data_IF_916430904499
#
_entry.id   IF_916430904499
#
_cell.length_a   1.000
_cell.length_b   1.000
_cell.length_c   1.000
_cell.angle_alpha   90.00
_cell.angle_beta   90.00
_cell.angle_gamma   90.00
#
_symmetry.space_group_name_H-M   'P 1'
#
loop_
_entity.id
_entity.type
_entity.pdbx_description
1 polymer ?
#
# COMPACT_ATOMS: atom_id res chain seq x y z
N UNK A 1 -6.01 29.94 10.95
CA UNK A 1 -5.69 29.44 11.67
C UNK A 1 -4.18 28.84 11.67
N UNK A 2 -3.56 28.66 13.06
CA UNK A 2 -2.32 27.99 12.48
C UNK A 2 -2.58 26.64 12.25
N UNK A 3 -1.89 25.96 11.40
CA UNK A 3 -1.83 24.36 11.58
C UNK A 3 -1.59 23.98 12.54
N UNK A 4 -2.69 23.25 13.32
CA UNK A 4 -1.87 22.15 14.58
C UNK A 4 -1.14 20.99 13.96
N UNK A 5 0.10 20.30 14.30
CA UNK A 5 0.86 19.33 14.28
C UNK A 5 0.29 18.35 14.50
N UNK A 6 0.32 16.98 13.59
CA UNK A 6 -0.48 16.15 14.17
C UNK A 6 0.82 14.80 15.01
N UNK A 7 0.45 14.58 15.92
CA UNK A 7 1.00 13.10 16.67
C UNK A 7 0.96 12.02 15.99
N UNK A 8 -0.04 11.68 15.81
CA UNK A 8 -0.61 10.26 15.33
C UNK A 8 0.53 10.41 13.73
N UNK A 9 0.69 9.23 13.81
CA UNK A 9 2.24 9.37 12.65
C UNK A 9 3.32 9.72 12.42
N UNK A 10 3.67 10.39 14.14
CA UNK A 10 5.04 10.08 14.72
C UNK A 10 5.79 8.76 15.57
N UNK A 11 7.04 8.42 14.86
CA UNK A 11 7.50 7.95 15.63
C UNK A 11 8.15 7.87 16.85
N UNK A 12 8.73 6.72 17.89
CA UNK A 12 9.04 7.01 18.87
C UNK A 12 10.04 8.06 19.08
N UNK A 13 11.28 8.04 18.19
CA UNK A 13 12.13 9.09 18.54
C UNK A 13 11.68 10.52 18.22
N UNK A 14 10.76 10.37 16.84
CA UNK A 14 10.17 11.96 16.79
C UNK A 14 9.19 12.38 18.34
N UNK A 15 8.45 11.49 19.17
CA UNK A 15 8.06 11.71 20.48
C UNK A 15 9.01 12.46 21.10
N UNK A 16 9.66 11.53 21.11
CA UNK A 16 10.72 11.44 22.09
C UNK A 16 11.24 12.92 22.02
N UNK A 17 11.89 13.39 21.28
CA UNK A 17 12.31 14.51 20.85
C UNK A 17 11.43 15.94 21.21
N UNK A 18 9.96 15.32 20.73
CA UNK A 18 9.32 16.25 21.42
C UNK A 18 8.90 16.87 22.50
N UNK A 19 8.73 15.50 23.67
CA UNK A 19 8.89 15.72 24.39
C UNK A 19 10.41 16.30 25.64
N UNK A 20 11.47 16.50 24.70
CA UNK A 20 12.55 17.32 25.36
C UNK A 20 12.44 18.45 25.20
N UNK A 21 11.73 18.75 23.80
CA UNK A 21 11.34 20.35 23.49
C UNK A 21 10.46 21.03 23.95
N UNK A 22 9.46 20.43 24.74
CA UNK A 22 8.09 20.85 25.88
C UNK A 22 8.43 20.53 27.53
N UNK A 23 9.81 20.14 27.54
CA UNK A 23 10.59 20.20 28.89
C UNK A 23 9.27 18.36 29.95
N UNK A 24 9.07 18.03 28.99
CA UNK A 24 7.95 17.01 29.30
C UNK A 24 9.19 15.32 30.03
N UNK A 25 8.68 14.90 30.86
CA UNK A 25 9.84 13.50 31.35
C UNK A 25 9.75 12.72 30.42
N UNK A 26 11.21 12.28 29.77
CA UNK A 26 11.15 11.32 28.94
C UNK A 26 10.84 9.68 28.78
N UNK A 27 9.22 9.48 29.86
CA UNK A 27 8.81 8.32 29.36
C UNK A 27 7.84 8.83 29.30
N UNK A 28 7.37 10.37 28.87
CA UNK A 28 5.46 10.76 28.10
C UNK A 28 6.00 10.42 27.06
N UNK A 29 6.85 10.37 26.36
CA UNK A 29 6.74 9.91 24.77
C UNK A 29 6.47 8.27 24.29
N UNK A 30 6.62 7.36 25.47
CA UNK A 30 6.23 6.21 25.67
C UNK A 30 4.64 6.30 26.11
N UNK A 31 4.00 7.17 26.67
CA UNK A 31 2.93 7.25 26.97
C UNK A 31 2.16 7.69 25.97
N UNK A 32 2.47 8.62 25.29
CA UNK A 32 1.72 9.67 24.03
C UNK A 32 1.79 7.86 22.81
N UNK A 33 2.61 7.43 22.57
CA UNK A 33 2.46 6.13 21.88
C UNK A 33 1.93 5.46 21.84
N UNK A 34 1.57 4.93 23.36
CA UNK A 34 0.32 3.85 24.07
C UNK A 34 -0.73 4.31 23.54
N UNK A 35 -1.02 5.39 23.91
CA UNK A 35 -1.97 6.20 23.54
C UNK A 35 -2.77 6.39 22.03
N UNK A 36 -1.60 6.56 21.45
CA UNK A 36 -1.96 6.79 19.62
C UNK A 36 -2.26 5.58 19.20
N UNK A 37 -1.69 4.54 19.48
CA UNK A 37 -0.94 3.29 18.65
C UNK A 37 -2.13 2.12 19.58
N UNK A 38 -1.97 1.82 20.76
CA UNK A 38 -2.72 0.74 21.06
C UNK A 38 -3.71 0.88 21.87
N UNK A 39 -4.13 2.55 22.76
CA UNK A 39 -5.88 2.72 22.50
C UNK A 39 -6.09 3.84 21.91
N UNK A 40 -5.54 4.04 20.68
CA UNK A 40 -6.37 4.35 19.60
C UNK A 40 -6.76 5.83 20.16
N UNK A 41 -6.32 6.95 20.93
CA UNK A 41 -7.20 7.91 21.49
C UNK A 41 -7.44 8.67 20.64
N UNK A 42 -8.30 9.62 20.59
CA UNK A 42 -8.83 10.55 19.42
C UNK A 42 -8.74 12.03 19.98
N UNK A 43 -8.73 12.19 20.81
CA UNK A 43 -8.33 13.54 21.42
C UNK A 43 -6.65 13.62 22.51
N UNK A 44 -6.58 14.62 23.06
CA UNK A 44 -5.02 14.79 23.87
C UNK A 44 -5.77 13.97 25.11
N UNK A 45 -6.76 15.14 25.34
CA UNK A 45 -7.39 15.23 26.86
C UNK A 45 -7.79 13.71 27.38
N UNK A 46 -7.97 12.89 26.35
CA UNK A 46 -8.19 11.57 26.68
C UNK A 46 -6.84 10.74 27.44
N UNK A 47 -5.86 11.37 27.02
CA UNK A 47 -4.37 10.54 27.51
C UNK A 47 -4.46 10.64 29.06
N UNK A 48 -5.29 9.97 29.92
CA UNK A 48 -5.12 10.10 31.43
C UNK A 48 -4.08 10.08 31.97
N UNK A 49 -3.10 9.38 31.95
CA UNK A 49 -1.71 8.62 32.58
C UNK A 49 -0.32 10.41 32.11
N UNK A 50 -1.09 10.92 31.50
CA UNK A 50 -0.46 12.43 31.19
C UNK A 50 -0.76 13.69 32.48
N UNK A 51 -0.25 14.23 32.61
CA UNK A 51 -0.32 15.24 33.71
C UNK A 51 -1.32 16.39 32.87
N UNK A 52 -2.34 16.59 34.00
CA UNK A 52 -3.10 18.23 33.12
C UNK A 52 -2.48 18.94 31.93
N UNK A 53 -0.95 19.92 33.10
CA UNK A 53 -0.28 20.67 32.61
C UNK A 53 0.62 19.82 31.24
N UNK A 54 0.86 18.73 31.29
CA UNK A 54 1.30 18.16 29.98
C UNK A 54 0.54 18.03 28.46
N UNK A 55 -0.80 17.89 29.32
CA UNK A 55 -1.79 17.65 28.09
C UNK A 55 -2.36 19.07 27.61
N UNK A 56 -2.46 19.62 28.72
CA UNK A 56 -2.54 21.74 28.15
C UNK A 56 -1.25 21.89 27.28
N UNK A 57 0.01 22.09 26.87
CA UNK A 57 0.98 22.33 26.21
C UNK A 57 0.86 21.16 25.48
N UNK A 58 0.86 20.03 25.54
CA UNK A 58 0.60 19.70 23.83
C UNK A 58 -0.37 20.18 23.19
N UNK A 59 -1.82 20.10 23.49
CA UNK A 59 -2.94 20.86 23.06
C UNK A 59 -2.62 22.50 22.43
N UNK A 60 -1.76 23.41 23.11
CA UNK A 60 -1.44 24.08 22.46
C UNK A 60 -0.73 24.11 20.80
N UNK A 61 -0.11 23.12 20.29
CA UNK A 61 0.16 23.15 19.24
C UNK A 61 0.18 22.08 18.39
N UNK A 62 -0.42 21.00 19.40
CA UNK A 62 -1.02 19.45 18.62
C UNK A 62 -2.01 19.34 18.70
N UNK A 63 -2.62 18.81 17.57
CA UNK A 63 -3.69 17.31 17.84
C UNK A 63 -3.50 15.73 17.68
N UNK A 64 -4.46 14.87 17.79
CA UNK A 64 -4.25 13.68 17.66
C UNK A 64 -4.03 13.87 16.11
N UNK A 65 -5.06 14.16 15.01
CA UNK A 65 -4.64 14.16 14.12
C UNK A 65 -5.53 12.90 13.21
N UNK A 66 -7.01 12.46 13.57
CA UNK A 66 -7.47 11.66 13.21
C UNK A 66 -8.48 12.16 12.43
N UNK A 67 -8.56 12.13 10.73
CA UNK A 67 -9.73 12.24 10.10
C UNK A 67 -10.21 11.11 9.53
N UNK A 68 -11.77 11.50 9.78
CA UNK A 68 -13.11 10.24 9.15
C UNK A 68 -12.95 10.00 7.64
N UNK A 69 -13.40 9.06 7.34
CA UNK A 69 -13.57 9.37 5.63
C UNK A 69 -14.57 10.01 5.02
N UNK A 70 -14.76 10.75 4.20
CA UNK A 70 -15.67 11.52 3.95
C UNK A 70 -17.18 10.73 2.67
N UNK A 71 -16.43 9.50 2.41
CA UNK A 71 -17.34 8.94 1.91
C UNK A 71 -17.23 7.08 1.90
N UNK A 72 -18.32 6.19 2.22
CA UNK A 72 -18.01 4.97 2.10
C UNK A 72 -18.95 4.19 0.81
N UNK A 73 -18.48 3.38 -0.23
CA UNK A 73 -19.21 2.76 -0.55
C UNK A 73 -19.09 1.04 -0.58
N UNK A 74 -20.31 0.69 -0.33
CA UNK A 74 -20.53 -0.79 -0.37
C UNK A 74 -20.40 -2.11 -1.43
N UNK A 75 -19.90 -2.97 -1.54
CA UNK A 75 -20.21 -3.69 -2.36
C UNK A 75 -20.85 -4.84 -1.82
N UNK A 76 -21.70 -5.64 -2.80
CA UNK A 76 -22.31 -7.23 -2.77
C UNK A 76 -21.80 -7.81 -2.29
N UNK A 77 -20.17 -8.13 -2.12
CA UNK A 77 -19.49 -9.20 -1.89
C UNK A 77 -18.95 -8.45 -0.63
N UNK A 78 -19.57 -7.67 0.27
CA UNK A 78 -18.80 -7.16 1.31
C UNK A 78 -17.81 -6.17 1.71
N UNK A 79 -17.23 -5.71 0.44
CA UNK A 79 -15.86 -5.06 0.40
C UNK A 79 -15.94 -3.79 0.37
N UNK A 80 -15.59 -2.92 1.13
CA UNK A 80 -15.91 -1.70 1.42
C UNK A 80 -14.98 -0.32 1.07
N UNK A 81 -15.27 0.58 0.04
CA UNK A 81 -14.44 1.29 -0.34
C UNK A 81 -14.58 3.06 0.87
N UNK A 82 -13.36 3.13 0.53
CA UNK A 82 -13.24 4.66 1.88
C UNK A 82 -12.99 5.64 0.86
N UNK A 83 -13.19 7.07 0.78
CA UNK A 83 -12.74 7.80 0.68
C UNK A 83 -12.44 8.89 1.61
N UNK A 84 -11.39 9.15 1.43
CA UNK A 84 -10.26 10.21 2.51
C UNK A 84 -10.11 11.88 1.76
N UNK A 85 -10.42 12.70 2.19
CA UNK A 85 -9.44 14.14 2.13
C UNK A 85 -8.21 14.43 2.85
N UNK A 86 -6.85 14.47 1.78
CA UNK A 86 -5.88 14.97 2.13
C UNK A 86 -5.67 16.27 2.88
N UNK A 87 -4.84 16.51 3.72
CA UNK A 87 -3.95 17.58 4.39
C UNK A 87 -3.99 18.87 2.97
N UNK A 88 -3.76 18.61 2.25
CA UNK A 88 -3.74 19.71 0.69
C UNK A 88 -4.98 19.58 -0.36
N UNK A 89 -6.00 18.99 0.79
CA UNK A 89 -7.25 18.90 -0.64
C UNK A 89 -7.33 18.02 -1.40
N UNK A 90 -6.58 16.81 -1.66
CA UNK A 90 -6.63 16.08 -2.62
C UNK A 90 -7.44 15.07 -2.14
N UNK A 91 -7.96 14.06 -2.69
CA UNK A 91 -8.71 12.52 -2.18
C UNK A 91 -7.92 11.44 -2.49
N UNK A 92 -8.29 10.66 -1.54
CA UNK A 92 -7.70 9.24 -1.99
C UNK A 92 -8.38 7.96 -1.29
N UNK A 93 -8.30 7.03 -1.84
CA UNK A 93 -9.59 5.83 -1.21
C UNK A 93 -8.50 4.72 -0.92
N UNK A 94 -9.40 3.99 -0.10
CA UNK A 94 -8.94 2.52 0.27
C UNK A 94 -9.97 1.31 0.36
N UNK A 95 -9.31 0.30 0.38
CA UNK A 95 -10.40 -0.96 0.43
C UNK A 95 -10.79 -1.86 1.39
N UNK A 96 -11.76 -2.11 2.36
CA UNK A 96 -11.50 -3.15 3.20
C UNK A 96 -12.19 -4.24 2.69
N UNK A 97 -11.27 -5.53 2.44
CA UNK A 97 -11.83 -6.67 1.97
C UNK A 97 -12.41 -7.64 2.98
N UNK A 98 -13.31 -8.42 3.55
CA UNK A 98 -13.55 -9.18 4.36
C UNK A 98 -13.03 -10.16 3.44
N UNK A 99 -12.93 -11.75 3.97
CA UNK A 99 -12.86 -12.62 3.35
C UNK A 99 -12.70 -14.02 4.11
N UNK A 100 -13.44 -14.35 5.07
CA UNK A 100 -14.18 -15.22 6.09
C UNK A 100 -13.44 -14.45 7.24
N UNK A 101 -12.34 -15.18 8.05
CA UNK A 101 -11.50 -15.12 9.21
C UNK A 101 -10.73 -13.68 9.06
N UNK A 102 -10.52 -13.37 7.24
CA UNK A 102 -9.34 -12.74 7.05
C UNK A 102 -9.86 -11.07 7.29
N UNK A 103 -9.31 -10.53 6.70
CA UNK A 103 -10.15 -8.67 6.63
C UNK A 103 -8.49 -8.33 5.96
N UNK A 104 -8.25 -7.72 5.00
CA UNK A 104 -7.01 -7.18 4.56
C UNK A 104 -7.94 -5.58 4.12
N UNK A 105 -6.78 -4.88 4.44
CA UNK A 105 -7.17 -2.98 4.35
C UNK A 105 -6.35 -3.10 3.27
N UNK A 106 -6.02 -2.70 1.59
CA UNK A 106 -5.71 -1.90 0.79
C UNK A 106 -5.55 -0.34 1.32
N UNK A 107 -4.19 0.10 0.79
CA UNK A 107 -4.34 1.39 1.72
C UNK A 107 -3.48 1.80 0.63
N UNK A 108 -3.55 3.54 0.68
CA UNK A 108 -3.10 4.39 -0.45
C UNK A 108 -2.05 4.72 -0.13
N UNK A 109 -0.46 5.27 -0.84
CA UNK A 109 0.55 6.04 -0.21
C UNK A 109 0.47 7.34 -1.12
N UNK A 110 0.02 7.35 -1.95
CA UNK A 110 -0.28 8.85 -2.41
C UNK A 110 -1.82 9.36 -3.08
N UNK A 111 -1.95 10.37 -3.34
CA UNK A 111 -3.38 10.77 -4.14
C UNK A 111 -2.23 11.03 -5.89
N UNK A 112 -3.49 10.16 -6.83
CA UNK A 112 -2.61 9.85 -8.06
C UNK A 112 -1.41 8.93 -7.88
N UNK A 113 -0.50 8.74 -9.01
CA UNK A 113 0.76 8.13 -9.34
C UNK A 113 1.55 8.58 -10.29
N UNK A 114 2.84 8.81 -10.46
CA UNK A 114 3.83 9.07 -11.79
C UNK A 114 4.04 8.17 -12.36
N UNK A 115 4.10 7.05 -11.80
CA UNK A 115 4.49 5.51 -12.69
C UNK A 115 3.88 5.73 -14.23
N UNK A 116 2.55 6.22 -14.26
CA UNK A 116 1.69 6.45 -15.40
C UNK A 116 1.40 4.60 -16.13
N UNK A 117 1.19 3.86 -15.34
CA UNK A 117 0.76 2.75 -15.82
C UNK A 117 -0.33 2.72 -16.33
N UNK A 118 -0.38 1.40 -17.83
CA UNK A 118 -1.66 2.54 -18.93
C UNK A 118 -3.04 1.38 -18.45
N UNK A 119 -3.07 0.30 -17.85
CA UNK A 119 -4.08 -0.41 -16.94
C UNK A 119 -4.43 0.11 -15.55
N UNK A 120 -3.76 1.33 -15.04
CA UNK A 120 -4.44 1.48 -13.81
C UNK A 120 -4.84 3.08 -13.76
N UNK A 121 -6.23 2.78 -13.42
CA UNK A 121 -6.62 4.18 -12.95
C UNK A 121 -6.38 5.43 -12.57
N UNK A 122 -6.10 5.17 -11.14
CA UNK A 122 -4.76 6.25 -10.14
C UNK A 122 -3.23 6.47 -11.39
N UNK A 123 -2.73 5.67 -11.98
CA UNK A 123 -1.47 5.33 -12.86
C UNK A 123 -2.07 6.70 -14.42
N UNK A 124 -3.22 6.41 -14.61
CA UNK A 124 -3.55 7.29 -15.54
C UNK A 124 -3.96 8.71 -14.85
N UNK A 125 -4.41 9.06 -13.39
CA UNK A 125 -4.27 10.51 -12.84
C UNK A 125 -3.03 11.60 -12.64
N UNK A 126 -1.94 10.63 -12.69
CA UNK A 126 -0.81 11.43 -12.60
C UNK A 126 -1.13 11.68 -10.91
N UNK A 127 0.88 12.57 -10.54
CA UNK A 127 1.08 12.38 -8.99
C UNK A 127 -0.29 13.46 -8.76
N UNK A 128 -0.61 13.63 -7.83
CA UNK A 128 -0.83 15.38 -7.03
C UNK A 128 -0.20 15.35 -5.59
N UNK A 129 -0.21 14.18 -4.57
CA UNK A 129 0.12 14.16 -3.25
C UNK A 129 0.76 13.78 -3.11
N UNK A 130 2.27 13.27 -2.47
CA UNK A 130 2.70 12.16 -1.68
C UNK A 130 1.88 12.13 0.02
N UNK A 131 1.16 11.26 0.17
CA UNK A 131 1.30 10.79 2.04
C UNK A 131 2.13 11.34 2.81
N UNK A 132 1.40 11.86 3.93
CA UNK A 132 2.60 11.67 5.22
C UNK A 132 2.40 10.44 5.89
N UNK A 133 2.98 10.10 6.61
CA UNK A 133 2.97 9.24 7.90
C UNK A 133 1.67 8.91 8.49
N UNK A 134 1.27 10.39 8.83
CA UNK A 134 0.08 10.67 9.43
C UNK A 134 -0.94 9.74 7.96
N UNK A 135 -1.37 10.56 7.14
CA UNK A 135 -2.62 10.10 6.30
C UNK A 135 -2.48 8.69 5.72
N UNK A 136 -1.71 7.59 5.79
CA UNK A 136 -1.34 7.16 5.62
C UNK A 136 -1.88 5.95 6.67
N UNK A 137 -1.15 6.26 8.00
CA UNK A 137 -1.55 5.53 8.88
C UNK A 137 -3.49 5.76 9.22
N UNK A 138 -3.51 6.83 8.81
CA UNK A 138 -5.35 6.97 9.19
C UNK A 138 -6.04 6.32 8.45
N UNK A 139 -6.11 6.04 7.24
CA UNK A 139 -6.78 4.91 6.57
C UNK A 139 -6.74 3.51 7.64
N UNK A 140 -5.94 3.56 8.28
CA UNK A 140 -5.86 2.01 9.39
C UNK A 140 -6.77 2.71 10.86
N UNK A 141 -6.51 3.91 11.02
CA UNK A 141 -6.91 4.30 12.72
C UNK A 141 -8.07 4.69 12.55
N UNK A 142 -8.44 5.32 11.36
CA UNK A 142 -10.36 5.93 11.76
C UNK A 142 -11.35 4.88 10.84
N UNK A 143 -10.57 3.63 10.21
CA UNK A 143 -11.66 2.68 9.84
C UNK A 143 -12.74 1.71 11.02
N UNK A 144 -13.68 1.97 10.31
CA UNK A 144 -14.33 1.32 11.80
C UNK A 144 -14.21 0.18 12.11
N UNK A 145 -13.50 -1.02 10.99
CA UNK A 145 -13.48 -2.34 11.02
C UNK A 145 -12.42 -2.46 11.30
N UNK A 146 -11.25 -1.75 11.75
CA UNK A 146 -9.91 -1.83 12.40
C UNK A 146 -9.51 -3.08 13.20
N UNK A 147 -10.76 -3.05 14.03
CA UNK A 147 -10.09 -4.68 14.93
C UNK A 147 -10.50 -5.71 14.50
N UNK A 148 -10.68 -5.77 13.01
CA UNK A 148 -11.22 -7.04 12.44
C UNK A 148 -9.82 -7.23 11.55
N UNK A 149 -9.22 -6.67 11.58
CA UNK A 149 -7.61 -6.14 10.24
C UNK A 149 -6.74 -7.44 10.76
N UNK A 150 -6.75 -8.54 9.61
CA UNK A 150 -5.83 -9.03 9.85
C UNK A 150 -4.51 -9.08 9.16
N UNK A 151 -4.16 -8.58 7.64
CA UNK A 151 -3.29 -8.09 6.89
C UNK A 151 -3.62 -6.76 6.33
N UNK A 152 -2.88 -5.79 5.90
CA UNK A 152 -2.47 -4.48 5.26
C UNK A 152 -1.99 -4.39 3.85
N UNK A 153 -2.19 -4.09 2.92
CA UNK A 153 -1.56 -3.98 1.91
C UNK A 153 -1.43 -2.61 0.99
N UNK A 154 0.01 -2.35 0.57
CA UNK A 154 -0.11 -0.88 -0.03
C UNK A 154 0.05 -1.41 -1.49
N UNK A 155 -1.27 -2.34 -2.05
CA UNK A 155 -2.06 -1.47 -3.20
C UNK A 155 -2.59 -0.79 -3.50
N UNK A 156 -3.28 0.35 -2.98
CA UNK A 156 -4.04 0.93 -3.04
C UNK A 156 -3.45 2.15 -4.35
N UNK A 157 -3.89 3.66 -4.07
CA UNK A 157 -3.32 4.51 -4.71
C UNK A 157 -2.04 5.04 -4.90
N UNK A 158 -0.82 5.46 -5.77
CA UNK A 158 0.23 5.85 -5.94
C UNK A 158 1.30 4.14 -5.63
N UNK A 159 2.79 4.76 -5.64
CA UNK A 159 3.88 4.13 -5.69
C UNK A 159 4.47 4.28 -4.60
N UNK A 160 4.60 3.19 -3.78
CA UNK A 160 5.16 2.76 -2.20
C UNK A 160 6.63 3.63 -2.23
N UNK A 161 7.83 2.99 -2.86
CA UNK A 161 8.62 3.49 -3.00
C UNK A 161 9.15 4.62 -3.29
N UNK A 162 8.33 5.28 -3.92
CA UNK A 162 8.36 7.01 -4.39
C UNK A 162 8.00 7.63 -3.35
N UNK A 163 7.03 7.38 -2.08
CA UNK A 163 6.77 7.98 -1.13
C UNK A 163 7.90 7.43 -0.18
N UNK A 164 8.67 6.59 -0.12
CA UNK A 164 9.96 6.01 0.99
C UNK A 164 9.61 6.79 2.19
N UNK A 165 9.86 7.99 2.14
CA UNK A 165 10.71 9.11 3.37
C UNK A 165 9.16 8.78 4.38
N UNK A 166 7.86 8.75 3.98
CA UNK A 166 6.68 8.56 4.81
C UNK A 166 5.90 6.96 5.31
N UNK A 167 6.73 6.15 3.85
CA UNK A 167 6.45 4.68 4.19
C UNK A 167 7.11 4.00 5.55
N UNK A 168 8.60 4.00 4.96
CA UNK A 168 9.32 3.81 6.45
C UNK A 168 8.91 3.65 7.50
N UNK A 169 8.85 5.10 8.24
CA UNK A 169 8.19 5.26 9.40
C UNK A 169 7.03 4.62 9.42
N UNK A 170 5.92 4.96 8.75
CA UNK A 170 4.54 4.11 8.83
C UNK A 170 4.87 2.43 9.33
N UNK A 171 5.67 1.81 8.25
CA UNK A 171 6.23 0.53 9.00
C UNK A 171 7.01 0.39 9.84
N UNK A 172 7.33 1.51 10.21
CA UNK A 172 8.44 1.08 11.85
C UNK A 172 7.30 1.55 13.13
N UNK A 173 6.14 2.18 13.22
CA UNK A 173 4.95 2.00 13.58
C UNK A 173 4.25 1.59 13.87
N UNK A 174 3.76 0.69 12.99
CA UNK A 174 3.12 -0.71 12.62
C UNK A 174 3.53 -1.99 12.97
N UNK A 175 5.05 -1.58 12.48
CA UNK A 175 5.88 -3.33 13.36
C UNK A 175 6.29 -3.33 14.41
N UNK A 176 6.61 -2.29 15.16
CA UNK A 176 7.45 -1.83 16.35
C UNK A 176 6.22 -2.37 17.44
N UNK A 177 7.34 -3.14 18.65
CA UNK A 177 6.35 -2.65 19.68
C UNK A 177 5.63 -1.72 20.64
N UNK A 178 6.43 -0.73 20.63
CA UNK A 178 5.54 0.72 20.89
C UNK A 178 4.47 1.43 20.01
N UNK A 179 4.85 0.50 19.28
CA UNK A 179 3.53 1.58 17.68
C UNK A 179 2.28 -0.03 17.88
N UNK A 180 1.76 -0.27 16.52
CA UNK A 180 0.83 -1.27 16.82
C UNK A 180 1.33 -3.14 17.18
N UNK A 181 2.78 -3.20 17.43
CA UNK A 181 2.80 -4.59 16.90
C UNK A 181 2.72 -5.53 16.53
N UNK A 182 2.45 -5.14 14.95
CA UNK A 182 2.07 -6.43 13.76
C UNK A 182 3.14 -7.23 13.73
N UNK A 183 3.30 -8.34 13.57
CA UNK A 183 4.18 -9.28 12.89
C UNK A 183 4.18 -9.01 11.15
N UNK A 184 5.46 -8.68 10.67
CA UNK A 184 5.53 -7.86 9.44
C UNK A 184 5.07 -9.02 8.47
N UNK A 185 5.01 -10.18 8.64
CA UNK A 185 3.97 -11.25 8.32
C UNK A 185 2.83 -10.65 7.21
N UNK A 186 2.18 -9.97 8.74
CA UNK A 186 0.74 -9.17 8.03
C UNK A 186 0.76 -7.69 7.08
N UNK A 187 2.00 -7.32 7.06
CA UNK A 187 1.86 -6.76 5.82
C UNK A 187 2.86 -6.97 4.83
N UNK A 188 2.07 -6.37 2.98
CA UNK A 188 2.65 -6.53 1.84
C UNK A 188 2.65 -4.85 1.60
N UNK A 189 3.83 -4.54 0.94
CA UNK A 189 4.38 -3.69 0.03
C UNK A 189 4.53 -3.65 -1.47
N UNK A 190 3.53 -2.94 -2.32
CA UNK A 190 3.81 -3.58 -3.30
C UNK A 190 4.72 -2.29 -4.26
N UNK A 191 5.25 -2.54 -5.32
CA UNK A 191 5.78 -1.92 -6.06
C UNK A 191 6.14 -1.71 -7.55
N UNK A 192 5.79 -0.79 -8.20
CA UNK A 192 6.05 -0.75 -10.28
C UNK A 192 7.56 -1.52 -10.48
N UNK A 193 8.62 -1.21 -8.84
CA UNK A 193 9.82 -1.49 -9.52
C UNK A 193 10.96 -0.13 -9.56
N UNK A 194 10.82 0.43 -8.22
CA UNK A 194 11.48 1.80 -8.35
C UNK A 194 12.98 1.09 -7.65
N UNK A 195 14.07 1.02 -8.76
CA UNK A 195 15.33 0.04 -8.41
C UNK A 195 16.32 0.73 -7.48
N UNK A 196 16.45 2.20 -7.59
CA UNK A 196 16.94 3.23 -6.66
C UNK A 196 16.92 3.50 -5.16
N UNK A 197 15.48 2.79 -5.18
CA UNK A 197 15.27 3.11 -3.68
C UNK A 197 14.73 1.41 -3.02
N UNK A 198 14.33 0.18 -3.70
CA UNK A 198 14.40 -0.91 -3.12
C UNK A 198 15.28 -1.57 -2.54
N UNK A 199 17.00 -1.15 -2.47
CA UNK A 199 17.54 -1.83 -1.59
C UNK A 199 17.58 -1.30 0.31
N UNK A 200 17.44 0.20 0.04
CA UNK A 200 17.23 0.84 1.24
C UNK A 200 15.80 0.45 1.76
N UNK A 201 14.47 0.19 0.81
CA UNK A 201 13.17 -0.67 1.77
C UNK A 201 13.76 -1.91 2.34
N UNK A 202 14.73 -3.21 1.51
CA UNK A 202 14.77 -4.12 1.69
C UNK A 202 15.74 -4.18 3.03
N UNK A 203 16.67 -3.73 3.15
CA UNK A 203 17.60 -3.42 4.60
C UNK A 203 16.66 -2.55 5.27
N UNK A 204 15.78 -2.14 5.62
CA UNK A 204 15.07 -1.41 6.82
C UNK A 204 13.89 -1.87 7.22
N UNK A 205 13.27 -3.08 6.51
CA UNK A 205 12.31 -3.50 7.14
C UNK A 205 12.12 -5.11 6.55
N UNK A 206 11.23 -5.90 6.95
CA UNK A 206 11.01 -7.46 6.80
C UNK A 206 9.71 -7.78 6.31
N UNK A 207 9.07 -6.58 6.39
CA UNK A 207 7.51 -6.93 5.53
C UNK A 207 7.75 -7.72 4.09
N UNK A 208 6.73 -8.03 3.54
CA UNK A 208 6.48 -8.77 2.13
C UNK A 208 7.09 -7.93 1.44
N UNK A 209 7.21 -8.23 0.08
CA UNK A 209 7.48 -7.62 -1.18
C UNK A 209 6.28 -8.53 -1.81
N UNK A 210 5.46 -6.89 -2.65
CA UNK A 210 5.08 -7.81 -4.42
C UNK A 210 5.27 -7.08 -5.24
N UNK A 211 6.09 -7.09 -6.37
CA UNK A 211 6.72 -6.56 -7.53
C UNK A 211 5.69 -6.70 -8.54
N UNK A 212 4.79 -5.60 -9.14
CA UNK A 212 4.21 -5.35 -10.63
C UNK A 212 4.94 -5.55 -11.51
N UNK A 213 5.29 -6.60 -11.86
CA UNK A 213 5.89 -7.65 -13.43
C UNK A 213 5.19 -7.25 -14.35
N UNK A 214 4.04 -7.75 -14.70
CA UNK A 214 3.15 -7.75 -15.76
C UNK A 214 3.80 -8.11 -17.16
N UNK A 215 4.52 -7.91 -17.46
CA UNK A 215 5.37 -8.43 -18.48
C UNK A 215 6.73 -8.54 -18.73
N UNK A 216 7.74 -10.09 -18.39
CA UNK A 216 9.13 -10.45 -18.59
C UNK A 216 10.10 -9.65 -19.61
N UNK A 217 8.94 -9.57 -20.78
CA UNK A 217 9.62 -8.50 -22.19
C UNK A 217 10.11 -6.74 -21.64
N UNK A 218 11.31 -6.50 -21.52
CA UNK A 218 11.45 -4.83 -21.34
C UNK A 218 10.78 -4.18 -22.26
N UNK A 219 10.45 -4.28 -23.23
CA UNK A 219 9.30 -3.89 -24.51
C UNK A 219 8.33 -3.36 -24.17
N UNK A 220 7.89 -4.57 -24.11
CA UNK A 220 6.66 -4.87 -24.15
C UNK A 220 5.83 -4.43 -22.83
N UNK A 221 6.73 -4.79 -21.70
CA UNK A 221 6.27 -4.21 -20.34
C UNK A 221 6.68 -2.29 -20.36
N UNK A 222 7.48 -1.81 -21.23
CA UNK A 222 7.55 -0.44 -21.38
C UNK A 222 6.37 0.60 -22.06
N UNK A 223 5.39 -0.70 -22.85
CA UNK A 223 4.52 0.12 -23.45
C UNK A 223 3.28 -0.07 -22.33
N UNK A 224 3.08 -0.52 -21.46
CA UNK A 224 1.81 -0.29 -20.29
C UNK A 224 2.51 -0.54 -19.33
N UNK A 225 3.68 -0.12 -19.08
CA UNK A 225 4.86 0.42 -17.45
C UNK A 225 5.91 1.54 -17.96
N UNK A 226 5.11 2.84 -18.52
CA UNK A 226 6.52 3.45 -18.64
C UNK A 226 7.69 3.59 -17.77
N UNK A 227 7.46 2.81 -16.25
CA UNK A 227 8.46 3.33 -15.14
C UNK A 227 9.63 2.05 -15.75
N UNK A 228 9.67 1.26 -16.75
CA UNK A 228 10.65 0.33 -17.17
C UNK A 228 11.54 1.33 -17.74
N UNK A 229 11.83 2.24 -18.45
CA UNK A 229 12.61 2.88 -19.07
C UNK A 229 13.46 3.33 -17.73
N UNK A 230 12.83 4.00 -16.73
CA UNK A 230 14.07 4.44 -15.61
C UNK A 230 14.45 3.59 -15.17
N UNK A 231 13.42 2.55 -14.85
CA UNK A 231 14.15 0.92 -13.92
C UNK A 231 13.43 0.04 -14.72
N UNK A 232 14.36 -0.64 -15.72
CA UNK A 232 14.25 -2.27 -15.90
C UNK A 232 13.80 -3.08 -15.28
N UNK A 233 12.73 -3.98 -15.18
CA UNK A 233 12.41 -4.99 -14.26
C UNK A 233 13.16 -6.18 -14.44
N UNK A 234 14.47 -5.82 -14.98
CA UNK A 234 16.13 -6.77 -15.02
C UNK A 234 16.18 -6.46 -14.10
N UNK A 235 17.15 -5.28 -13.56
CA UNK A 235 17.48 -4.33 -12.80
C UNK A 235 16.96 -4.77 -11.07
N UNK A 236 15.41 -4.23 -11.04
CA UNK A 236 14.83 -5.00 -10.12
C UNK A 236 15.01 -6.40 -9.59
N UNK A 237 14.96 -7.64 -10.53
CA UNK A 237 15.63 -9.27 -10.43
C UNK A 237 17.05 -9.13 -10.24
N UNK A 238 17.66 -8.23 -10.23
CA UNK A 238 19.39 -8.20 -10.02
C UNK A 238 19.38 -8.28 -8.75
N UNK A 239 18.73 -7.26 -8.19
CA UNK A 239 18.80 -6.64 -6.68
C UNK A 239 18.13 -7.85 -5.93
N UNK A 240 16.65 -7.95 -6.25
CA UNK A 240 15.82 -8.96 -5.65
C UNK A 240 17.35 -10.39 -5.20
N UNK A 241 18.01 -11.31 -6.09
CA UNK A 241 18.94 -12.05 -6.09
C UNK A 241 20.06 -11.69 -5.05
N UNK A 242 20.19 -10.96 -4.62
CA UNK A 242 21.27 -10.24 -3.30
C UNK A 242 20.83 -10.42 -2.27
N UNK A 243 19.05 -10.55 -1.94
CA UNK A 243 18.70 -10.93 -0.79
C UNK A 243 18.22 -12.60 -0.49
N UNK A 244 18.14 -12.73 0.36
CA UNK A 244 17.11 -13.68 1.09
C UNK A 244 15.59 -13.73 1.32
N UNK A 245 14.59 -14.73 0.51
CA UNK A 245 13.36 -14.93 0.75
C UNK A 245 12.70 -15.89 1.33
N UNK A 246 13.59 -17.23 1.70
CA UNK A 246 13.55 -18.18 2.04
C UNK A 246 12.69 -18.50 3.96
N UNK A 247 12.86 -17.25 4.63
CA UNK A 247 12.58 -16.94 5.76
C UNK A 247 11.21 -16.48 6.23
N UNK A 248 11.08 -15.29 6.34
CA UNK A 248 10.61 -14.46 7.22
C UNK A 248 9.66 -13.45 5.57
N UNK A 249 10.76 -12.85 5.45
CA UNK A 249 10.09 -11.84 4.05
C UNK A 249 9.95 -12.98 2.76
N UNK A 250 8.93 -12.48 2.26
CA UNK A 250 8.68 -13.16 0.86
C UNK A 250 8.20 -12.31 0.23
N UNK A 251 8.77 -12.74 -1.36
CA UNK A 251 8.33 -11.75 -2.71
C UNK A 251 7.36 -12.23 -3.26
N UNK A 252 6.66 -11.74 -4.09
CA UNK A 252 5.28 -12.35 -4.89
C UNK A 252 5.95 -11.28 -6.23
N UNK A 253 5.25 -11.39 -8.03
CA UNK A 253 5.07 -10.99 -8.44
C UNK A 253 3.90 -10.76 -8.75
N UNK A 254 3.85 -9.46 -9.31
CA UNK A 254 2.18 -9.36 -9.53
C UNK A 254 2.29 -9.19 -11.09
N UNK A 255 1.15 -10.44 -11.62
CA UNK A 255 0.63 -10.21 -12.80
C UNK A 255 -0.46 -10.15 -13.67
N UNK A 256 -0.77 -8.70 -13.70
CA UNK A 256 -2.15 -8.94 -14.60
C UNK A 256 -1.84 -9.24 -15.97
N UNK A 257 -3.13 -10.40 -16.13
CA UNK A 257 -3.27 -10.99 -17.48
C UNK A 257 -4.23 -10.05 -18.53
N UNK A 258 -3.49 -10.25 -19.32
CA UNK A 258 -4.19 -9.37 -20.87
C UNK A 258 -4.44 -10.05 -21.90
N UNK A 259 -5.53 -10.67 -22.70
CA UNK A 259 -5.73 -11.13 -23.67
C UNK A 259 -5.08 -10.79 -24.98
N UNK A 260 -4.62 -11.69 -25.38
CA UNK A 260 -3.13 -11.53 -26.64
C UNK A 260 -1.85 -10.42 -26.41
N UNK A 261 -1.64 -10.23 -25.09
CA UNK A 261 -0.48 -9.53 -24.61
C UNK A 261 0.49 -10.04 -24.17
N UNK A 262 -0.13 -10.59 -22.81
CA UNK A 262 1.11 -11.22 -22.05
C UNK A 262 0.78 -12.25 -21.41
N UNK A 263 -0.35 -12.87 -22.29
CA UNK A 263 -1.13 -14.38 -21.59
C UNK A 263 -0.41 -15.64 -22.87
N UNK A 264 0.66 -15.81 -23.44
CA UNK A 264 1.04 -16.57 -24.66
C UNK A 264 2.12 -17.60 -23.71
N UNK A 265 2.58 -19.00 -24.47
CA UNK A 265 3.21 -19.85 -23.97
C UNK A 265 4.87 -18.60 -24.29
N UNK A 266 5.27 -18.09 -24.91
CA UNK A 266 6.59 -17.06 -24.69
C UNK A 266 6.84 -16.59 -23.77
N UNK A 267 5.21 -15.96 -22.70
CA UNK A 267 6.02 -15.04 -21.54
C UNK A 267 5.97 -15.94 -20.84
N UNK A 268 5.37 -17.56 -20.32
CA UNK A 268 5.43 -18.03 -19.45
C UNK A 268 7.23 -19.27 -19.54
N UNK A 269 8.05 -19.03 -20.70
CA UNK A 269 9.40 -19.34 -20.73
C UNK A 269 10.04 -18.29 -19.93
N UNK A 270 9.55 -17.33 -20.91
CA UNK A 270 10.67 -16.11 -19.97
C UNK A 270 10.22 -15.26 -18.66
N UNK A 271 9.14 -15.93 -18.21
CA UNK A 271 8.53 -15.55 -17.00
C UNK A 271 10.15 -16.69 -15.88
N UNK A 272 10.02 -17.85 -16.47
CA UNK A 272 10.82 -18.92 -15.71
C UNK A 272 11.97 -18.42 -15.76
N UNK A 273 12.80 -18.02 -17.14
CA UNK A 273 13.90 -17.34 -17.29
C UNK A 273 14.52 -16.40 -16.62
N UNK A 274 13.26 -15.38 -16.38
CA UNK A 274 13.54 -14.16 -15.46
C UNK A 274 13.64 -13.92 -14.26
N UNK A 275 12.68 -15.05 -13.56
CA UNK A 275 12.50 -15.40 -11.92
C UNK A 275 13.67 -16.30 -11.37
N UNK A 276 14.07 -16.92 -12.56
CA UNK A 276 14.84 -18.44 -12.33
C UNK A 276 15.76 -18.04 -10.88
N UNK A 277 16.12 -18.90 -10.00
CA UNK A 277 17.23 -18.84 -8.82
C UNK A 277 16.34 -17.87 -7.69
N UNK A 278 15.42 -17.50 -8.22
CA UNK A 278 14.63 -16.40 -6.61
C UNK A 278 13.51 -17.28 -5.93
N UNK A 279 13.35 -17.62 -5.05
CA UNK A 279 12.11 -18.18 -4.29
C UNK A 279 11.15 -17.57 -4.36
N UNK A 280 10.17 -17.16 -5.18
CA UNK A 280 9.17 -16.63 -5.35
C UNK A 280 7.70 -16.81 -5.70
N UNK A 281 6.50 -16.45 -5.70
CA UNK A 281 5.21 -16.81 -5.94
C UNK A 281 5.04 -15.93 -7.11
N UNK A 282 4.16 -16.28 -8.15
CA UNK A 282 3.19 -15.23 -9.21
C UNK A 282 2.12 -15.27 -8.55
N UNK A 283 1.58 -13.92 -8.51
CA UNK A 283 -0.23 -13.53 -8.05
C UNK A 283 -0.61 -13.10 -9.73
N UNK A 284 -1.48 -14.30 -10.12
CA UNK A 284 -2.28 -13.49 -11.44
C UNK A 284 -3.62 -12.75 -11.37
N UNK A 285 -3.86 -11.68 -11.86
CA UNK A 285 -4.64 -10.74 -11.47
C UNK A 285 -5.34 -10.65 -13.02
N UNK A 286 -6.74 -10.75 -12.57
CA UNK A 286 -7.68 -10.40 -13.76
C UNK A 286 -7.55 -9.16 -14.42
N UNK A 287 -7.31 -8.58 -15.64
CA UNK A 287 -7.69 -7.02 -15.85
C UNK A 287 -9.12 -6.72 -15.57
N UNK A 288 -9.05 -5.64 -14.84
CA UNK A 288 -10.48 -4.64 -14.76
C UNK A 288 -10.79 -3.81 -15.86
N UNK A 289 -11.40 -3.51 -16.60
CA UNK A 289 -11.53 -2.66 -17.40
C UNK A 289 -11.83 -1.05 -16.70
N UNK A 290 -11.07 -0.13 -17.19
CA UNK A 290 -10.77 1.25 -17.05
C UNK A 290 -11.60 1.92 -18.11
N UNK A 291 -12.03 3.22 -18.18
CA UNK A 291 -13.11 4.06 -19.69
C UNK A 291 -11.33 4.70 -20.53
N UNK A 292 -11.84 3.88 -21.50
CA UNK A 292 -10.70 4.12 -22.76
C UNK A 292 -9.79 3.36 -22.81
N UNK A 293 -9.70 2.20 -21.78
CA UNK A 293 -8.37 0.93 -22.29
C UNK A 293 -8.79 0.00 -23.44
N UNK A 294 -7.93 -0.22 -24.13
CA UNK A 294 -7.55 -0.84 -25.43
C UNK A 294 -7.93 -2.66 -25.40
N UNK A 295 -7.60 -2.82 -23.28
CA UNK A 295 -7.06 -4.05 -23.19
C UNK A 295 -8.25 -5.12 -22.49
N UNK A 296 -7.98 -6.50 -22.39
CA UNK A 296 -9.49 -7.22 -22.46
C UNK A 296 -8.66 -8.27 -21.23
N UNK A 297 -9.38 -8.78 -20.56
CA UNK A 297 -9.42 -9.91 -19.79
C UNK A 297 -9.20 -11.09 -20.11
N UNK A 298 -8.54 -11.96 -20.16
CA UNK A 298 -9.28 -13.45 -20.63
C UNK A 298 -10.16 -14.34 -20.01
N UNK A 299 -10.99 -15.28 -21.03
CA UNK A 299 -11.49 -15.95 -19.96
C UNK A 299 -10.82 -16.84 -18.76
N UNK A 300 -11.84 -17.57 -17.71
CA UNK A 300 -11.12 -18.27 -16.69
C UNK A 300 -10.31 -19.35 -17.17
N UNK A 301 -10.73 -20.25 -18.44
CA UNK A 301 -9.89 -21.09 -18.89
C UNK A 301 -8.53 -21.07 -19.46
N UNK A 302 -8.39 -19.72 -20.14
CA UNK A 302 -6.80 -19.09 -20.34
C UNK A 302 -6.04 -19.13 -19.12
N UNK A 303 -7.00 -18.34 -17.77
CA UNK A 303 -6.43 -17.90 -16.26
C UNK A 303 -5.76 -19.07 -16.22
N UNK A 304 -6.39 -20.05 -16.18
CA UNK A 304 -6.30 -21.53 -15.19
C UNK A 304 -5.51 -22.01 -15.71
N UNK A 305 -5.68 -22.49 -17.50
CA UNK A 305 -3.82 -22.72 -18.49
C UNK A 305 -2.87 -22.12 -17.95
N UNK A 306 -2.96 -20.64 -18.02
CA UNK A 306 -1.38 -20.16 -17.64
C UNK A 306 -0.97 -20.43 -16.48
N UNK A 307 -1.93 -20.36 -15.28
CA UNK A 307 -1.11 -20.28 -13.94
C UNK A 307 -0.70 -22.38 -13.86
N UNK A 308 -1.43 -22.86 -14.66
CA UNK A 308 -1.46 -24.48 -14.82
C UNK A 308 0.30 -24.30 -14.99
N UNK A 309 0.40 -23.70 -16.29
CA UNK A 309 1.56 -24.33 -17.05
C UNK A 309 2.50 -23.05 -16.25
N UNK A 310 2.73 -21.99 -15.54
CA UNK A 310 4.06 -21.55 -14.31
C UNK A 310 4.09 -22.41 -13.43
N UNK A 311 2.67 -23.12 -12.81
CA UNK A 311 2.84 -24.38 -11.69
C UNK A 311 3.70 -25.48 -12.44
N UNK A 312 3.46 -25.98 -13.12
CA UNK A 312 4.20 -27.42 -13.90
C UNK A 312 5.53 -26.92 -13.98
N UNK A 313 6.22 -25.45 -14.30
CA UNK A 313 7.24 -25.03 -14.28
C UNK A 313 8.32 -24.35 -13.16
N UNK A 314 7.47 -25.23 -11.90
CA UNK A 314 8.32 -24.93 -10.61
C UNK A 314 7.40 -23.44 -9.95
N UNK A 315 6.76 -22.88 -10.88
CA UNK A 315 6.78 -21.32 -9.95
C UNK A 315 5.40 -21.31 -9.22
N UNK A 316 5.15 -21.35 -7.85
CA UNK A 316 4.34 -21.34 -7.36
C UNK A 316 3.23 -20.31 -7.74
N UNK A 317 1.60 -20.58 -8.32
CA UNK A 317 1.50 -19.43 -9.12
C UNK A 317 -0.48 -19.36 -8.44
N UNK A 318 -1.12 -18.12 -8.07
CA UNK A 318 -2.21 -17.92 -7.80
C UNK A 318 -3.05 -17.23 -8.94
N UNK A 319 -4.01 -17.22 -8.71
CA UNK A 319 -5.09 -16.28 -9.42
C UNK A 319 -5.95 -15.50 -8.18
N UNK A 320 -5.84 -14.35 -8.14
CA UNK A 320 -6.14 -13.73 -7.29
C UNK A 320 -7.74 -13.44 -7.37
N UNK A 321 -8.41 -13.58 -6.89
CA UNK A 321 -9.99 -13.14 -6.40
C UNK A 321 -10.37 -12.04 -6.49
N UNK A 322 -11.54 -11.28 -7.60
CA UNK A 322 -11.56 -9.84 -7.54
C UNK A 322 -12.43 -9.75 -6.56
N UNK A 323 -12.56 -8.33 -6.13
CA UNK A 323 -13.39 -7.79 -4.80
C UNK A 323 -14.10 -6.70 -5.50
N UNK A 324 -14.78 -6.49 -4.91
CA UNK A 324 -15.53 -5.07 -5.05
C UNK A 324 -15.39 -4.34 -6.34
N UNK A 325 -15.70 -5.50 -6.97
CA UNK A 325 -15.71 -4.56 -8.53
C UNK A 325 -16.66 -3.76 -8.97
N UNK A 326 -17.96 -3.93 -8.63
CA UNK A 326 -19.27 -3.16 -8.84
C UNK A 326 -19.06 -2.15 -7.87
N UNK A 327 -17.95 -1.65 -7.33
CA UNK A 327 -17.76 -0.09 -6.36
C UNK A 327 -16.83 0.16 -6.98
N UNK A 328 -15.78 0.23 -8.00
CA UNK A 328 -14.28 0.24 -7.99
C UNK A 328 -13.47 0.30 -7.17
N UNK A 329 -13.50 -0.79 -6.37
CA UNK A 329 -12.48 -1.13 -5.49
C UNK A 329 -11.71 -2.05 -5.80
N UNK A 330 -12.20 -2.89 -6.81
CA UNK A 330 -10.56 -3.80 -7.43
C UNK A 330 -9.16 -3.38 -7.49
N UNK A 331 -8.78 -3.66 -7.33
CA UNK A 331 -6.70 -3.82 -8.42
C UNK A 331 -6.82 -2.96 -9.67
N UNK A 332 -6.33 -1.88 -9.68
CA UNK A 332 -6.17 -0.90 -10.85
C UNK A 332 -7.49 0.15 -10.73
N UNK A 333 -8.33 0.26 -9.88
CA UNK A 333 -9.60 1.05 -10.24
C UNK A 333 -10.13 1.98 -9.53
N UNK A 334 -9.10 1.97 -8.42
CA UNK A 334 -9.23 3.13 -7.41
C UNK A 334 -8.57 4.48 -8.12
N UNK A 335 -8.99 5.21 -8.28
CA UNK A 335 -9.12 6.45 -8.33
C UNK A 335 -10.42 7.80 -8.25
N UNK A 336 -9.67 9.10 -7.81
CA UNK A 336 -10.79 9.96 -7.27
C UNK A 336 -11.05 11.23 -8.43
N UNK A 337 -10.29 10.92 -9.84
CA UNK A 337 -10.56 11.75 -11.04
C UNK A 337 -12.08 12.05 -11.24
N UNK A 338 -13.04 11.53 -11.21
CA UNK A 338 -14.35 11.93 -10.93
C UNK A 338 -15.01 12.95 -9.86
N UNK A 339 -14.23 12.07 -8.33
CA UNK A 339 -14.64 13.13 -7.47
C UNK A 339 -14.76 14.57 -7.56
N UNK A 340 -13.16 15.21 -7.84
CA UNK A 340 -12.66 16.36 -8.18
C UNK A 340 -13.67 17.07 -9.26
N UNK A 341 -14.21 16.52 -10.61
CA UNK A 341 -15.25 17.11 -11.51
C UNK A 341 -16.73 16.92 -10.63
N UNK A 342 -17.31 16.65 -9.77
CA UNK A 342 -18.66 16.74 -9.04
C UNK A 342 -18.29 17.95 -7.98
N UNK A 343 -17.09 18.95 -7.42
CA UNK A 343 -17.25 19.91 -6.77
C UNK A 343 -17.45 21.36 -7.36
N UNK A 344 -17.63 21.30 -8.77
CA UNK A 344 -17.41 22.59 -9.91
C UNK A 344 -18.99 22.84 -10.10
#
# INVERSE_FOLDING_TARGET
MPRHEYLYGQTLPQLEALCNRLEMPRFAAKQIARWLYDKHATTIEAMSDLSVRHRALLAETYEVGFTAPEKVSISADGTKKYLYRTSQNHFIESAYIPDGDRATLCISSQAGCRMGCRFCATGRQGLQHSLSTNEILNQIGSLPERERLTNVVFMGMGEPLDNLDSLLPTLEILTSAWGFGWSPTRITVSTAGVASRLERFLDATQVHLAVSLHNPFPHERAEIMPVEKAWPIREVVEILRRYDFTHQRRVSFEYIVMSGLNDSPRHIRELCRLLDGIKCRINLIRFHKIPGSPYFSPDDRAMIAFRDALTAKGIHTTIRTSRGEDIQAACGLLSTAQNETAQF
#
